data_IF_344203307772
#
_entry.id   IF_344203307772
#
_cell.length_a   1.000
_cell.length_b   1.000
_cell.length_c   1.000
_cell.angle_alpha   90.00
_cell.angle_beta   90.00
_cell.angle_gamma   90.00
#
_symmetry.space_group_name_H-M   'P 1'
#
loop_
_entity.id
_entity.type
_entity.pdbx_description
1 polymer ?
#
# COMPACT_ATOMS: atom_id res chain seq x y z
N UNK A 1 -47.50 12.80 -22.64
CA UNK A 1 -47.19 12.39 -21.16
C UNK A 1 -46.02 12.69 -20.81
N UNK A 2 -45.97 13.80 -19.62
CA UNK A 2 -44.54 15.02 -19.39
C UNK A 2 -43.57 14.26 -19.16
N UNK A 3 -42.23 14.43 -19.74
CA UNK A 3 -41.01 13.88 -19.37
C UNK A 3 -40.60 14.51 -17.82
N UNK A 4 -39.81 14.06 -17.21
CA UNK A 4 -39.22 14.27 -16.05
C UNK A 4 -37.85 14.42 -15.84
N UNK A 5 -36.90 15.98 -16.52
CA UNK A 5 -35.84 16.23 -16.28
C UNK A 5 -35.51 16.77 -15.02
N UNK A 6 -34.47 15.58 -14.64
CA UNK A 6 -33.40 16.27 -13.49
C UNK A 6 -32.14 16.88 -13.51
N UNK A 7 -32.31 18.14 -13.92
CA UNK A 7 -31.17 19.46 -13.57
C UNK A 7 -30.74 19.90 -12.30
N UNK A 8 -29.27 19.34 -11.59
CA UNK A 8 -28.99 20.35 -10.86
C UNK A 8 -28.17 20.04 -9.63
N UNK A 9 -27.09 19.72 -9.62
CA UNK A 9 -26.71 20.23 -8.15
C UNK A 9 -24.97 20.62 -8.51
N UNK A 10 -23.94 21.66 -9.01
CA UNK A 10 -22.93 20.93 -9.48
C UNK A 10 -22.32 21.94 -7.58
N UNK A 11 -21.20 21.11 -6.82
CA UNK A 11 -20.77 21.62 -5.53
C UNK A 11 -19.37 21.39 -5.90
N UNK A 12 -19.29 22.84 -5.62
CA UNK A 12 -17.41 23.33 -5.63
C UNK A 12 -16.57 22.41 -4.88
N UNK A 13 -15.12 22.00 -5.36
CA UNK A 13 -14.21 21.33 -4.56
C UNK A 13 -14.13 22.23 -3.35
N UNK A 14 -13.74 21.27 -1.92
CA UNK A 14 -12.69 21.26 -1.07
C UNK A 14 -12.26 20.07 -1.28
N UNK A 15 -10.34 19.98 -1.77
CA UNK A 15 -9.61 18.73 -1.54
C UNK A 15 -9.38 18.29 -0.20
N UNK A 16 -9.97 17.52 0.03
CA UNK A 16 -9.80 16.64 0.70
C UNK A 16 -8.97 15.49 0.37
N UNK A 17 -7.90 15.76 0.12
CA UNK A 17 -6.49 14.58 -0.21
C UNK A 17 -6.66 13.08 0.62
N UNK A 18 -6.96 12.12 0.23
CA UNK A 18 -6.64 10.86 0.71
C UNK A 18 -7.18 10.50 1.76
N UNK A 19 -8.77 9.68 1.97
CA UNK A 19 -8.73 8.83 2.48
C UNK A 19 -8.72 7.43 1.53
N UNK A 20 -8.18 6.57 0.49
CA UNK A 20 -8.31 5.89 0.06
C UNK A 20 -8.86 4.83 0.90
N UNK A 21 -10.01 4.19 1.51
CA UNK A 21 -10.45 3.59 2.08
C UNK A 21 -10.46 2.25 1.44
N UNK A 22 -9.93 1.83 0.91
CA UNK A 22 -10.21 0.29 0.08
C UNK A 22 -10.58 -0.87 0.84
N UNK A 23 -12.01 -0.81 1.10
CA UNK A 23 -12.83 -1.93 1.75
C UNK A 23 -13.22 -3.46 1.22
N UNK A 24 -12.54 -3.89 0.99
CA UNK A 24 -12.75 -5.23 0.09
C UNK A 24 -12.99 -6.32 1.11
N UNK A 25 -14.19 -5.83 1.41
CA UNK A 25 -14.92 -7.08 2.92
C UNK A 25 -14.15 -7.32 3.84
N UNK A 26 -12.88 -7.55 4.13
CA UNK A 26 -12.33 -7.71 5.59
C UNK A 26 -11.10 -7.06 6.08
N UNK A 27 -10.24 -6.70 4.87
CA UNK A 27 -8.89 -5.87 4.65
C UNK A 27 -9.65 -4.00 5.13
N UNK A 28 -8.44 -3.75 6.00
CA UNK A 28 -8.35 -2.46 6.49
C UNK A 28 -6.96 -2.24 6.47
N UNK A 29 -6.99 -1.25 4.79
CA UNK A 29 -5.71 -0.41 5.23
C UNK A 29 -6.36 1.21 5.15
N UNK A 30 -5.26 1.41 5.78
CA UNK A 30 -5.32 2.69 5.51
C UNK A 30 -3.59 3.35 5.62
N UNK A 31 -3.51 4.65 5.19
CA UNK A 31 -2.02 5.12 4.60
C UNK A 31 -2.40 6.34 5.07
N UNK A 32 -1.50 6.91 6.39
CA UNK A 32 -1.36 8.32 6.58
C UNK A 32 -0.11 8.65 5.88
N UNK A 33 0.02 10.42 6.32
CA UNK A 33 1.65 10.83 5.33
C UNK A 33 2.47 10.40 5.93
N UNK A 34 2.88 9.54 7.28
CA UNK A 34 4.14 8.60 7.67
C UNK A 34 3.49 7.04 8.20
N UNK A 35 2.36 6.73 8.00
CA UNK A 35 2.10 5.49 8.50
C UNK A 35 0.55 4.98 7.43
N UNK A 36 1.07 3.28 7.49
CA UNK A 36 0.46 2.30 7.24
C UNK A 36 0.12 1.60 7.93
N UNK A 37 -1.15 1.27 8.03
CA UNK A 37 -1.81 0.56 8.90
C UNK A 37 -2.47 -0.26 7.74
N UNK A 38 -2.26 -1.60 8.47
CA UNK A 38 -2.88 -2.59 7.82
C UNK A 38 -3.56 -3.74 8.20
N UNK A 39 -4.92 -3.97 8.37
CA UNK A 39 -5.48 -5.38 8.93
C UNK A 39 -6.14 -6.08 8.11
N UNK A 40 -6.10 -7.19 7.96
CA UNK A 40 -6.62 -8.14 7.64
C UNK A 40 -6.99 -9.57 8.42
N UNK A 41 -8.36 -9.39 8.38
CA UNK A 41 -8.76 -10.35 9.81
C UNK A 41 -7.92 -10.73 11.04
N UNK A 42 -7.64 -11.29 11.64
CA UNK A 42 -7.17 -11.10 12.78
C UNK A 42 -5.35 -10.32 12.67
N UNK A 43 -5.09 -10.18 11.39
CA UNK A 43 -3.51 -9.86 11.43
C UNK A 43 -3.50 -8.49 11.26
N UNK A 44 -2.28 -7.66 11.96
CA UNK A 44 -2.45 -6.12 11.51
C UNK A 44 -0.65 -6.04 12.03
N UNK A 45 -0.48 -4.79 10.56
CA UNK A 45 0.76 -4.62 10.16
C UNK A 45 0.50 -2.99 10.40
N UNK A 46 1.74 -2.25 11.33
CA UNK A 46 1.58 -1.37 11.09
C UNK A 46 3.16 -0.93 11.04
N UNK A 47 3.68 -0.26 9.65
CA UNK A 47 4.74 0.80 9.67
C UNK A 47 4.22 2.03 9.52
N UNK A 48 5.61 2.61 10.53
CA UNK A 48 5.55 3.88 10.53
C UNK A 48 7.32 4.41 9.83
N UNK A 49 6.87 5.38 9.00
CA UNK A 49 8.00 6.31 8.42
C UNK A 49 8.90 6.79 9.49
N UNK A 50 10.02 6.44 9.73
CA UNK A 50 11.71 7.02 10.00
C UNK A 50 12.15 7.83 9.49
N UNK A 51 12.95 9.00 10.50
CA UNK A 51 14.41 9.53 9.39
C UNK A 51 15.37 8.01 8.47
N UNK A 52 15.17 6.99 9.61
CA UNK A 52 16.03 5.34 9.06
C UNK A 52 15.80 4.41 7.79
N UNK A 53 14.10 5.01 7.49
CA UNK A 53 13.49 4.38 7.03
C UNK A 53 12.15 3.46 7.36
N UNK A 54 11.62 2.61 7.10
CA UNK A 54 10.17 2.31 7.55
C UNK A 54 9.99 1.79 8.53
N UNK A 55 9.66 2.08 9.85
CA UNK A 55 9.50 1.37 11.09
C UNK A 55 8.83 0.67 11.46
N UNK A 56 8.59 -1.08 11.48
CA UNK A 56 7.51 -2.07 12.07
C UNK A 56 7.03 -1.85 13.44
N UNK A 57 6.25 -0.42 13.57
CA UNK A 57 5.61 -0.52 15.01
C UNK A 57 5.01 -1.85 15.59
N UNK A 58 4.21 -2.34 14.71
CA UNK A 58 3.28 -3.48 15.21
C UNK A 58 2.97 -4.04 13.84
N UNK A 59 3.32 -5.72 14.42
CA UNK A 59 3.69 -6.61 13.18
C UNK A 59 2.83 -8.53 13.83
N UNK A 60 1.64 -8.74 13.48
CA UNK A 60 1.10 -9.50 13.74
C UNK A 60 1.79 -11.03 13.40
N UNK A 61 1.96 -12.27 14.06
CA UNK A 61 2.96 -13.37 13.19
C UNK A 61 2.44 -13.47 11.93
N UNK A 62 3.19 -13.24 10.72
CA UNK A 62 2.70 -13.23 9.46
C UNK A 62 3.81 -13.96 8.83
N UNK A 63 4.03 -15.39 9.10
CA UNK A 63 4.97 -16.10 8.80
C UNK A 63 5.69 -15.91 7.39
N UNK A 64 4.64 -15.73 6.59
CA UNK A 64 5.50 -14.94 5.07
C UNK A 64 6.01 -14.45 5.12
N UNK A 65 6.03 -13.11 5.70
CA UNK A 65 6.45 -11.65 5.51
C UNK A 65 7.72 -12.01 6.36
N UNK A 66 7.84 -12.68 7.64
CA UNK A 66 8.95 -12.85 8.53
C UNK A 66 9.15 -11.54 9.22
N UNK A 67 7.79 -10.51 8.99
CA UNK A 67 8.37 -9.20 9.61
C UNK A 67 8.25 -9.22 11.64
N UNK A 68 8.79 -8.77 12.03
CA UNK A 68 8.42 -8.60 13.23
C UNK A 68 8.59 -7.31 13.79
N UNK A 69 7.25 -6.81 15.14
CA UNK A 69 7.63 -5.23 15.42
C UNK A 69 9.43 -5.20 16.15
N UNK A 70 9.67 -3.93 15.44
CA UNK A 70 11.19 -2.98 15.78
C UNK A 70 12.08 -3.40 14.45
N UNK A 71 11.47 -4.18 13.45
CA UNK A 71 12.20 -4.47 12.32
C UNK A 71 12.14 -2.82 11.25
N UNK A 72 13.17 -2.92 10.79
CA UNK A 72 13.25 -1.72 9.94
C UNK A 72 13.62 -1.66 8.41
N UNK A 73 12.72 -1.65 7.50
CA UNK A 73 12.72 -1.80 6.51
C UNK A 73 13.76 -0.58 5.22
N UNK A 74 14.41 -0.83 5.28
CA UNK A 74 15.60 0.17 4.54
C UNK A 74 15.49 0.34 3.10
N UNK A 75 15.61 -1.43 2.32
CA UNK A 75 15.50 -0.94 1.07
C UNK A 75 14.74 -2.17 0.48
N UNK A 76 14.33 -1.94 -0.76
CA UNK A 76 13.54 -3.52 -1.32
C UNK A 76 13.72 -3.05 -2.88
N UNK A 77 13.99 -4.38 -3.62
CA UNK A 77 14.81 -4.52 -4.49
C UNK A 77 15.70 -3.78 -4.84
N UNK A 78 16.82 -3.62 -3.69
CA UNK A 78 17.75 -2.94 -4.39
C UNK A 78 17.66 -1.60 -4.39
N UNK A 79 16.17 -0.77 -4.18
CA UNK A 79 16.31 0.72 -3.99
C UNK A 79 15.89 0.37 -2.55
N UNK A 80 16.63 2.08 -1.77
CA UNK A 80 16.31 2.75 -0.90
C UNK A 80 15.03 3.24 -0.54
N UNK A 81 14.17 2.45 0.65
CA UNK A 81 12.95 3.51 1.11
C UNK A 81 13.10 4.13 2.38
N UNK A 82 12.83 5.23 1.87
CA UNK A 82 12.53 6.38 3.27
C UNK A 82 11.43 5.88 4.17
N UNK A 83 10.11 5.92 2.57
CA UNK A 83 8.58 6.07 3.28
C UNK A 83 7.83 4.84 2.83
N UNK A 84 7.07 4.53 3.58
CA UNK A 84 5.68 3.69 3.35
C UNK A 84 5.38 3.95 1.79
N UNK A 85 5.11 5.04 1.09
CA UNK A 85 4.82 5.27 -0.41
C UNK A 85 5.76 4.72 -1.29
N UNK A 86 7.12 4.92 -0.48
CA UNK A 86 8.39 3.88 -1.75
C UNK A 86 8.45 2.62 -1.88
N UNK A 87 7.90 2.06 -0.39
CA UNK A 87 7.74 0.61 -0.19
C UNK A 87 6.39 0.48 -1.01
N UNK A 88 5.40 0.75 -1.02
CA UNK A 88 3.92 0.31 -2.49
C UNK A 88 4.55 0.25 -3.52
N UNK A 89 5.05 1.61 -3.74
CA UNK A 89 5.27 1.84 -5.32
C UNK A 89 6.40 0.47 -5.81
N UNK A 90 7.52 -0.19 -4.81
CA UNK A 90 7.81 -0.94 -5.57
C UNK A 90 7.62 -2.20 -5.23
N UNK A 91 6.85 -2.74 -4.13
CA UNK A 91 5.74 -3.67 -4.34
C UNK A 91 5.21 -3.79 -5.46
N UNK A 92 4.01 -2.48 -5.87
CA UNK A 92 3.65 -2.83 -7.49
C UNK A 92 4.30 -2.91 -8.62
N UNK A 93 5.53 -1.95 -8.65
CA UNK A 93 6.47 -2.31 -9.59
C UNK A 93 6.91 -3.69 -9.95
N UNK A 94 6.49 -4.35 -8.69
CA UNK A 94 7.69 -6.03 -9.04
C UNK A 94 6.01 -6.98 -9.20
N UNK A 95 4.90 -6.51 -9.45
CA UNK A 95 3.51 -6.38 -10.09
C UNK A 95 3.37 -8.00 -10.08
N UNK A 96 3.42 -8.84 -9.27
CA UNK A 96 3.64 -10.30 -9.02
C UNK A 96 4.54 -10.89 -8.89
N UNK A 97 6.17 -10.03 -8.93
CA UNK A 97 7.05 -10.92 -8.87
C UNK A 97 8.08 -11.26 -7.47
N UNK A 98 8.26 -11.93 -6.80
CA UNK A 98 9.29 -12.02 -5.48
C UNK A 98 10.11 -10.63 -5.20
N UNK A 99 9.77 -9.92 -4.48
CA UNK A 99 10.53 -8.75 -3.98
C UNK A 99 11.86 -9.21 -2.63
N UNK A 100 12.66 -8.57 -2.82
CA UNK A 100 14.10 -8.86 -1.73
C UNK A 100 13.92 -7.31 -1.19
N UNK A 101 13.04 -7.43 0.39
CA UNK A 101 13.04 -6.59 1.24
C UNK A 101 14.61 -6.69 2.72
N UNK A 102 14.87 -5.44 2.52
CA UNK A 102 16.04 -5.32 3.29
C UNK A 102 15.83 -4.91 4.70
N UNK A 103 15.81 -5.58 5.81
CA UNK A 103 15.08 -4.56 6.85
C UNK A 103 16.31 -4.82 8.23
N UNK A 104 16.14 -4.09 8.92
CA UNK A 104 17.32 -4.39 9.85
C UNK A 104 16.54 -4.60 11.53
N UNK A 105 16.83 -5.26 12.02
CA UNK A 105 16.01 -6.59 13.29
C UNK A 105 17.34 -6.11 14.37
N UNK A 106 17.42 -4.37 15.29
CA UNK A 106 18.54 -4.27 16.11
C UNK A 106 19.35 -3.94 15.25
N UNK A 107 20.95 -4.47 15.65
CA UNK A 107 22.14 -3.89 15.05
C UNK A 107 22.35 -5.08 13.32
N UNK A 108 21.59 -6.07 13.21
CA UNK A 108 21.76 -7.11 12.16
C UNK A 108 20.91 -6.64 11.20
N UNK A 109 21.53 -6.86 9.60
CA UNK A 109 20.51 -6.81 8.28
C UNK A 109 20.80 -7.83 7.97
N UNK A 110 19.12 -7.92 7.32
CA UNK A 110 18.85 -9.21 7.04
C UNK A 110 18.08 -8.83 5.50
N UNK A 111 17.90 -10.04 4.75
CA UNK A 111 17.59 -9.71 3.65
C UNK A 111 15.99 -10.82 3.59
N UNK A 112 14.81 -10.35 3.47
CA UNK A 112 13.14 -10.74 3.43
C UNK A 112 12.94 -11.56 2.06
N UNK A 113 13.01 -12.23 1.53
CA UNK A 113 12.08 -12.53 0.52
C UNK A 113 10.58 -12.57 0.46
N UNK A 114 9.85 -11.82 -0.44
CA UNK A 114 8.26 -11.35 0.06
C UNK A 114 8.20 -12.12 -1.52
N UNK A 115 7.06 -13.20 -1.10
CA UNK A 115 6.22 -13.66 -2.40
C UNK A 115 4.90 -12.35 -2.73
N UNK A 116 4.84 -12.91 -4.15
CA UNK A 116 3.22 -11.77 -4.37
C UNK A 116 2.42 -12.55 -3.39
N UNK A 117 1.66 -13.67 -3.42
CA UNK A 117 0.50 -13.70 -2.40
C UNK A 117 0.51 -13.37 -1.06
N UNK A 118 1.80 -13.18 -0.54
CA UNK A 118 2.27 -12.30 0.75
C UNK A 118 1.86 -10.89 0.48
N UNK A 119 2.46 -9.95 -0.19
CA UNK A 119 2.34 -9.13 0.08
C UNK A 119 1.17 -8.00 -0.84
N UNK A 120 0.18 -8.97 -0.99
CA UNK A 120 -0.54 -9.01 -2.31
C UNK A 120 -1.89 -8.06 -1.70
N UNK A 121 -2.14 -8.65 -0.35
CA UNK A 121 -3.38 -7.75 0.71
C UNK A 121 -2.18 -6.67 1.05
N UNK A 122 -1.14 -6.04 1.34
CA UNK A 122 -0.74 -4.79 1.28
C UNK A 122 -0.74 -3.62 0.27
N UNK A 123 -0.86 -4.20 -0.90
CA UNK A 123 -1.05 -3.69 -2.20
C UNK A 123 -2.43 -3.70 -2.54
N UNK A 124 -3.25 -2.02 -2.63
CA UNK A 124 -4.24 -2.12 -3.13
C UNK A 124 -4.08 -2.69 -4.77
N UNK A 125 -5.38 -3.29 -4.96
CA UNK A 125 -5.42 -3.28 -6.57
C UNK A 125 -5.88 -2.10 -7.16
N UNK A 126 -4.61 -1.77 -7.81
CA UNK A 126 -5.25 -0.96 -9.00
C UNK A 126 -6.35 -1.05 -9.50
N UNK A 127 -7.57 -0.20 -9.67
CA UNK A 127 -8.49 -0.11 -10.16
C UNK A 127 -8.38 -0.51 -11.96
N UNK A 128 -8.81 -1.20 -12.60
CA UNK A 128 -8.86 -1.76 -14.21
C UNK A 128 -8.68 -0.03 -14.33
N UNK A 129 -7.33 0.38 -15.04
CA UNK A 129 -7.78 1.43 -15.97
C UNK A 129 -8.32 1.58 -16.53
N UNK A 130 -8.95 2.67 -16.12
CA UNK A 130 -10.03 3.32 -17.12
C UNK A 130 -9.45 3.19 -18.50
N UNK A 131 -10.48 2.08 -19.56
CA UNK A 131 -9.82 1.84 -20.94
C UNK A 131 -9.09 2.55 -21.76
N UNK A 132 -8.45 2.63 -22.16
CA UNK A 132 -6.95 3.95 -22.63
C UNK A 132 -8.13 4.12 -23.84
N UNK A 133 -8.49 5.88 -23.42
CA UNK A 133 -9.56 6.15 -24.80
C UNK A 133 -9.38 6.04 -26.00
N UNK A 134 -10.11 5.27 -26.54
CA UNK A 134 -9.58 4.86 -28.21
C UNK A 134 -8.68 6.18 -28.39
N UNK A 135 -7.19 6.26 -28.79
CA UNK A 135 -6.35 7.39 -29.42
C UNK A 135 -7.82 7.58 -30.51
N UNK A 136 -8.45 8.73 -30.85
CA UNK A 136 -9.40 8.71 -32.46
C UNK A 136 -8.85 8.95 -32.99
N UNK A 137 -8.34 7.91 -33.69
CA UNK A 137 -7.88 7.22 -34.96
C UNK A 137 -8.61 8.64 -36.05
N UNK A 138 -7.70 9.43 -36.91
CA UNK A 138 -8.21 10.52 -37.71
C UNK A 138 -8.79 9.90 -38.79
#
# INVERSE_FOLDING_TARGET
MIGTLHAGSSACARAATQTTSEVTERTVLRIDDHQLRWRHNAQTLVLTATAAGVLVTQASDIPALQLRKGDQLRAADGRSIATVEDLLHVLRAAAGRPVQVQVARGQARMGLTWTAPTYAPLVPPLAPAPPASPQRVR
#
